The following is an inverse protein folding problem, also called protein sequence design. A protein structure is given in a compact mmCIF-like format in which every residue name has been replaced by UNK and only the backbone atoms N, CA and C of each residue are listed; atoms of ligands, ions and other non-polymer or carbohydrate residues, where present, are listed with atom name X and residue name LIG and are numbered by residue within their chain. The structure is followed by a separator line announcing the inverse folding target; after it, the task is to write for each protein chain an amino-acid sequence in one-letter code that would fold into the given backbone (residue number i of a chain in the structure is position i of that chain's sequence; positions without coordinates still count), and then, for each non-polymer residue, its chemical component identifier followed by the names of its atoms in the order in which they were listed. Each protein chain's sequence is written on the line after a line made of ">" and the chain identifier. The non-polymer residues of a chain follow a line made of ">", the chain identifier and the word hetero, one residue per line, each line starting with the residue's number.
data_IF_267206158053
#
_entry.id   IF_267206158053
#
_cell.length_a   1.000
_cell.length_b   1.000
_cell.length_c   1.000
_cell.angle_alpha   90.00
_cell.angle_beta   90.00
_cell.angle_gamma   90.00
#
_symmetry.space_group_name_H-M   'P 1'
#
loop_
_entity.id
_entity.type
_entity.pdbx_description
1 polymer ?
#
# COMPACT_ATOMS: atom_id res chain seq x y z
N UNK A 1 8.29 -29.57 1.06
CA UNK A 1 9.21 -27.48 1.14
C UNK A 1 9.28 -26.96 1.75
N UNK A 2 8.56 -27.06 2.89
CA UNK A 2 8.73 -25.75 3.75
C UNK A 2 9.95 -25.69 5.05
N UNK A 3 10.46 -27.20 5.38
CA UNK A 3 10.94 -27.61 6.11
C UNK A 3 12.52 -27.16 5.23
N UNK A 4 12.86 -27.47 4.21
CA UNK A 4 13.61 -27.24 2.98
C UNK A 4 14.27 -25.82 2.80
N UNK A 5 13.26 -25.32 2.92
CA UNK A 5 13.06 -23.56 2.54
C UNK A 5 13.77 -22.98 4.04
N UNK A 6 13.39 -23.49 5.47
CA UNK A 6 13.65 -22.79 6.52
C UNK A 6 15.24 -23.16 7.01
N UNK A 7 15.65 -24.49 6.12
CA UNK A 7 16.80 -24.81 6.55
C UNK A 7 18.09 -23.69 6.00
N UNK A 8 17.49 -23.71 4.59
CA UNK A 8 18.02 -22.77 3.77
C UNK A 8 18.31 -21.30 3.91
N UNK A 9 16.87 -20.80 4.48
CA UNK A 9 17.02 -19.27 4.94
C UNK A 9 18.24 -19.25 6.08
N UNK A 10 18.17 -20.34 7.24
CA UNK A 10 18.89 -20.16 8.36
C UNK A 10 20.30 -20.43 7.99
N UNK A 11 20.93 -21.06 6.70
CA UNK A 11 22.41 -21.17 6.56
C UNK A 11 22.22 -20.32 5.69
N UNK A 12 21.44 -19.24 5.16
CA UNK A 12 21.40 -17.67 4.13
C UNK A 12 22.04 -16.58 4.70
N UNK A 13 21.45 -16.61 6.26
CA UNK A 13 21.39 -15.72 7.34
C UNK A 13 22.92 -16.10 8.00
N UNK A 14 22.90 -17.36 8.36
CA UNK A 14 25.05 -17.35 8.79
C UNK A 14 25.71 -16.75 8.02
N UNK A 15 25.31 -16.56 6.83
CA UNK A 15 26.26 -16.46 5.46
C UNK A 15 26.69 -14.81 5.53
N UNK A 16 25.30 -14.66 5.21
CA UNK A 16 25.23 -12.72 5.41
C UNK A 16 25.72 -12.04 6.55
N UNK A 17 26.95 -11.48 6.18
CA UNK A 17 27.44 -10.53 7.12
C UNK A 17 26.89 -9.51 7.22
N UNK A 18 25.83 -9.08 8.12
CA UNK A 18 24.95 -8.00 8.35
C UNK A 18 25.38 -6.57 8.66
N UNK A 19 27.00 -6.84 8.49
CA UNK A 19 27.70 -5.40 9.09
C UNK A 19 27.73 -4.43 7.50
N UNK A 20 28.34 -5.51 6.27
CA UNK A 20 28.33 -4.66 5.51
C UNK A 20 26.73 -4.40 4.42
N UNK A 21 27.19 -3.96 3.42
CA UNK A 21 26.43 -3.27 2.47
C UNK A 21 26.04 -4.46 1.55
N UNK A 22 25.44 -5.60 1.37
CA UNK A 22 25.52 -6.51 0.47
C UNK A 22 24.90 -6.39 -0.65
N UNK A 23 24.93 -6.13 -1.77
CA UNK A 23 24.19 -5.69 -3.56
C UNK A 23 23.24 -7.30 -3.99
N UNK A 24 22.05 -6.82 -4.32
CA UNK A 24 20.96 -8.06 -4.76
C UNK A 24 21.96 -8.92 -5.23
N UNK A 25 22.87 -8.59 -6.19
CA UNK A 25 23.18 -9.55 -7.10
C UNK A 25 24.36 -10.70 -5.91
N UNK A 26 25.00 -10.32 -4.90
CA UNK A 26 25.61 -10.78 -4.32
C UNK A 26 24.85 -12.00 -3.35
N UNK A 27 23.68 -11.77 -3.02
CA UNK A 27 22.89 -12.26 -2.46
C UNK A 27 22.24 -13.21 -3.20
N UNK A 28 21.95 -12.73 -4.55
CA UNK A 28 21.39 -14.03 -5.37
C UNK A 28 22.43 -15.22 -5.80
N UNK A 29 23.87 -14.83 -5.81
CA UNK A 29 24.79 -15.41 -6.31
C UNK A 29 25.06 -16.67 -4.79
N UNK A 30 24.91 -16.24 -3.71
CA UNK A 30 24.77 -16.99 -2.66
C UNK A 30 23.65 -18.19 -2.78
N UNK A 31 22.59 -17.39 -2.67
CA UNK A 31 21.52 -18.21 -2.55
C UNK A 31 21.24 -19.23 -3.85
N UNK A 32 21.89 -19.22 -5.23
CA UNK A 32 22.49 -19.92 -6.00
C UNK A 32 23.20 -20.97 -6.05
N UNK A 33 24.42 -20.78 -4.88
CA UNK A 33 25.58 -21.68 -4.41
C UNK A 33 24.51 -22.73 -3.41
N UNK A 34 23.49 -22.34 -2.45
CA UNK A 34 23.19 -23.04 -1.06
C UNK A 34 22.26 -23.48 -1.74
N UNK A 35 21.38 -23.64 -2.89
CA UNK A 35 20.64 -24.51 -4.04
C UNK A 35 21.54 -25.49 -4.68
N UNK A 36 22.37 -25.17 -4.95
CA UNK A 36 23.55 -25.83 -5.49
C UNK A 36 23.58 -27.06 -4.65
N UNK A 37 24.38 -26.55 -3.64
CA UNK A 37 24.73 -27.57 -2.59
C UNK A 37 23.74 -28.68 -2.44
N UNK A 38 22.70 -28.12 -2.18
CA UNK A 38 21.53 -28.79 -1.67
C UNK A 38 20.85 -29.94 -2.41
N UNK A 39 21.12 -29.36 -3.89
CA UNK A 39 20.63 -30.25 -5.03
C UNK A 39 22.00 -31.33 -5.17
N UNK A 40 22.81 -31.36 -4.63
CA UNK A 40 23.86 -32.51 -5.26
C UNK A 40 23.45 -33.97 -4.96
N UNK A 41 22.57 -33.49 -3.72
CA UNK A 41 22.38 -34.42 -2.57
C UNK A 41 20.83 -35.59 -3.25
N UNK A 42 20.36 -34.88 -4.24
CA UNK A 42 18.45 -35.28 -4.09
C UNK A 42 18.20 -34.24 -5.65
N UNK A 43 17.57 -34.84 -6.99
CA UNK A 43 17.13 -34.87 -7.98
C UNK A 43 16.12 -33.21 -7.62
N UNK A 44 16.78 -32.28 -7.86
CA UNK A 44 15.76 -31.05 -7.64
C UNK A 44 15.28 -30.34 -9.42
N UNK A 45 13.82 -30.71 -9.51
CA UNK A 45 13.78 -29.78 -10.92
C UNK A 45 13.53 -28.22 -11.15
N UNK A 46 14.19 -28.11 -11.97
CA UNK A 46 14.20 -26.45 -12.38
C UNK A 46 13.12 -25.32 -11.69
N UNK A 47 12.00 -25.80 -12.02
CA UNK A 47 11.09 -25.16 -11.47
C UNK A 47 11.37 -25.22 -10.31
N UNK A 48 11.04 -26.07 -8.82
CA UNK A 48 11.49 -26.05 -7.92
C UNK A 48 12.95 -25.00 -7.59
N UNK A 49 13.79 -24.97 -7.87
CA UNK A 49 15.13 -24.08 -7.69
C UNK A 49 14.96 -22.91 -8.00
N UNK A 50 13.95 -22.40 -9.18
CA UNK A 50 13.49 -21.27 -9.52
C UNK A 50 12.28 -20.95 -8.36
N UNK A 51 11.58 -21.35 -7.66
CA UNK A 51 10.79 -20.92 -6.60
C UNK A 51 11.63 -20.69 -5.88
N UNK A 52 12.65 -21.69 -4.85
CA UNK A 52 13.49 -21.51 -3.65
C UNK A 52 13.80 -20.44 -4.08
N UNK A 53 14.80 -20.25 -5.20
CA UNK A 53 15.61 -18.83 -5.54
C UNK A 53 14.82 -17.75 -4.72
N UNK A 54 13.92 -17.63 -5.79
CA UNK A 54 12.79 -16.50 -5.16
C UNK A 54 12.06 -15.78 -3.91
N UNK A 55 12.21 -17.02 -3.15
CA UNK A 55 11.32 -17.41 -1.88
C UNK A 55 12.56 -17.02 -0.98
N UNK A 56 13.85 -17.39 -1.26
CA UNK A 56 14.75 -17.13 -0.01
C UNK A 56 15.26 -15.47 -0.28
N UNK A 57 15.40 -15.06 -1.84
CA UNK A 57 15.07 -13.52 -1.89
C UNK A 57 14.61 -12.86 -1.55
N UNK A 58 13.17 -13.43 -1.33
CA UNK A 58 11.84 -12.55 -0.97
C UNK A 58 11.78 -12.24 0.91
N UNK A 59 12.50 -13.48 1.29
CA UNK A 59 12.65 -13.54 2.65
C UNK A 59 14.06 -12.09 3.25
N UNK A 60 14.88 -12.29 2.45
CA UNK A 60 15.87 -11.05 2.82
C UNK A 60 15.89 -9.72 2.67
N UNK A 61 15.33 -9.69 1.48
CA UNK A 61 15.23 -8.29 0.58
C UNK A 61 13.63 -7.52 0.78
N UNK A 62 13.03 -8.07 0.77
CA UNK A 62 11.67 -8.19 0.42
C UNK A 62 10.32 -8.59 1.73
N UNK A 63 9.40 -8.63 1.31
CA UNK A 63 8.58 -8.90 2.53
C UNK A 63 7.73 -9.94 2.43
N UNK A 64 8.78 -11.16 2.46
CA UNK A 64 8.59 -12.67 2.17
C UNK A 64 7.30 -13.31 1.32
N UNK A 65 6.75 -14.00 2.23
CA UNK A 65 5.36 -14.12 1.05
C UNK A 65 4.40 -13.10 1.14
N UNK A 66 4.54 -12.11 1.29
CA UNK A 66 3.73 -11.44 1.30
C UNK A 66 4.26 -10.66 0.11
N UNK A 67 5.28 -10.61 -0.32
CA UNK A 67 5.62 -10.01 -1.42
C UNK A 67 4.69 -10.68 -2.75
N UNK A 68 4.67 -11.59 -3.05
CA UNK A 68 3.93 -12.38 -4.23
C UNK A 68 2.17 -12.29 -4.44
N UNK A 69 1.99 -11.67 -3.07
CA UNK A 69 0.55 -10.62 -3.17
C UNK A 69 0.82 -9.08 -3.46
N UNK A 70 1.77 -8.52 -3.40
CA UNK A 70 2.10 -7.55 -3.51
C UNK A 70 2.11 -7.35 -4.86
N UNK A 71 2.60 -8.12 -5.87
CA UNK A 71 3.29 -8.03 -7.46
C UNK A 71 1.66 -8.52 -8.12
N UNK A 72 0.72 -9.18 -7.53
CA UNK A 72 -0.48 -9.45 -7.97
C UNK A 72 -1.45 -8.34 -7.99
N UNK A 73 -1.99 -7.63 -9.43
CA UNK A 73 -3.07 -6.55 -9.10
C UNK A 73 -3.76 -6.84 -8.97
N UNK A 74 -4.63 -8.51 -8.97
CA UNK A 74 -6.15 -8.62 -8.73
C UNK A 74 -6.01 -8.70 -7.46
N UNK A 75 -5.50 -8.19 -6.43
CA UNK A 75 -5.25 -8.37 -4.87
C UNK A 75 -5.28 -6.67 -4.35
N UNK A 76 -6.55 -6.64 -4.24
CA UNK A 76 -7.08 -5.19 -3.21
C UNK A 76 -6.78 -5.43 -1.57
N UNK A 77 -6.69 -5.96 -1.23
CA UNK A 77 -6.32 -6.55 0.56
C UNK A 77 -5.89 -7.44 1.25
N UNK A 78 -4.76 -7.25 1.66
CA UNK A 78 -4.25 -8.35 2.42
C UNK A 78 -4.08 -8.53 3.72
N UNK A 79 -4.46 -9.18 4.71
CA UNK A 79 -5.21 -9.41 5.99
C UNK A 79 -4.54 -10.47 6.80
N UNK A 80 -3.22 -10.44 7.51
CA UNK A 80 -2.43 -11.22 8.08
C UNK A 80 -3.11 -11.55 9.73
N UNK A 81 -3.19 -12.07 9.86
CA UNK A 81 -4.01 -12.55 11.07
C UNK A 81 -3.07 -13.49 12.35
N UNK A 82 -1.86 -12.69 12.54
CA UNK A 82 -0.75 -13.77 13.19
C UNK A 82 -0.27 -14.45 12.42
N UNK A 83 0.00 -15.83 12.73
CA UNK A 83 0.43 -16.93 12.50
C UNK A 83 -0.44 -18.17 11.97
N UNK A 84 -2.02 -17.73 11.74
CA UNK A 84 -3.13 -18.51 12.01
C UNK A 84 -3.06 -18.80 10.45
N UNK A 85 -3.97 -17.35 9.73
CA UNK A 85 -3.76 -17.08 8.49
C UNK A 85 -3.85 -15.89 8.21
N UNK A 86 -3.48 -15.75 6.25
CA UNK A 86 -3.43 -14.87 5.62
C UNK A 86 -4.77 -14.77 4.77
N UNK A 87 -5.50 -13.43 4.90
CA UNK A 87 -6.91 -13.46 3.91
C UNK A 87 -6.11 -12.26 3.05
N UNK A 88 -7.18 -12.86 1.92
CA UNK A 88 -7.05 -11.84 0.50
C UNK A 88 -8.13 -11.31 -0.53
N UNK A 89 -8.10 -10.14 -0.17
CA UNK A 89 -9.76 -9.72 -1.16
C UNK A 89 -9.45 -9.87 -2.26
N UNK A 90 -10.25 -10.56 -3.72
CA UNK A 90 -9.89 -10.18 -4.47
C UNK A 90 -11.16 -9.80 -5.46
N UNK A 91 -11.44 -9.33 -5.77
CA UNK A 91 -12.95 -8.36 -6.80
C UNK A 91 -13.89 -8.06 -5.95
N UNK A 92 -13.51 -7.95 -4.37
CA UNK A 92 -14.90 -7.47 -3.46
C UNK A 92 -14.82 -8.93 -2.69
N UNK A 93 -14.22 -9.56 -2.68
CA UNK A 93 -14.56 -11.03 -1.68
C UNK A 93 -13.26 -11.39 -1.29
N UNK A 94 -13.86 -12.08 0.06
CA UNK A 94 -12.57 -12.31 1.23
C UNK A 94 -12.26 -14.03 0.96
N UNK A 95 -11.05 -14.03 0.58
CA UNK A 95 -11.16 -15.74 0.84
C UNK A 95 -9.72 -15.94 1.58
N UNK A 96 -9.35 -17.21 2.33
CA UNK A 96 -8.08 -17.63 3.30
C UNK A 96 -7.01 -17.72 1.73
N UNK A 97 -5.93 -17.09 2.13
CA UNK A 97 -5.03 -17.78 1.20
C UNK A 97 -4.33 -18.74 1.95
N UNK A 98 -3.17 -19.94 0.94
CA UNK A 98 -3.15 -20.62 1.09
C UNK A 98 -1.41 -21.07 1.85
N UNK A 99 -0.80 -19.93 2.19
CA UNK A 99 0.11 -19.87 1.98
C UNK A 99 0.10 -19.37 3.99
N UNK A 100 0.93 -19.31 4.58
CA UNK A 100 0.93 -18.65 6.18
C UNK A 100 2.05 -18.44 6.55
N UNK A 101 2.75 -17.56 7.25
CA UNK A 101 3.89 -17.64 8.10
C UNK A 101 4.33 -18.87 8.83
N UNK A 102 5.37 -18.94 9.03
CA UNK A 102 5.91 -20.61 9.28
C UNK A 102 6.17 -20.46 11.02
N UNK A 103 6.38 -19.01 11.21
CA UNK A 103 7.16 -18.69 12.98
C UNK A 103 6.27 -16.97 13.04
N UNK A 104 6.34 -16.85 14.21
CA UNK A 104 5.98 -15.45 14.82
C UNK A 104 6.91 -14.64 14.58
N UNK A 105 8.24 -14.96 14.94
CA UNK A 105 9.57 -14.51 14.58
C UNK A 105 9.86 -13.67 13.31
N UNK A 106 9.34 -14.70 12.04
CA UNK A 106 9.20 -14.50 10.65
C UNK A 106 8.16 -13.47 10.38
N UNK A 107 7.16 -13.58 11.21
CA UNK A 107 6.05 -12.11 10.57
C UNK A 107 6.78 -10.76 11.39
N UNK A 108 7.70 -11.16 13.04
CA UNK A 108 8.04 -9.80 13.14
C UNK A 108 9.15 -9.09 11.97
N UNK A 109 9.71 -10.37 12.26
CA UNK A 109 11.31 -9.92 11.08
C UNK A 109 10.38 -8.84 9.45
N UNK A 110 9.39 -9.16 9.42
CA UNK A 110 8.51 -8.69 7.71
C UNK A 110 7.81 -7.01 8.74
N UNK A 111 7.29 -7.31 10.51
CA UNK A 111 6.65 -5.96 10.36
C UNK A 111 7.77 -5.23 10.78
N UNK A 112 9.21 -5.24 11.17
CA UNK A 112 9.99 -4.39 11.31
C UNK A 112 11.17 -4.27 10.10
N UNK A 113 10.62 -5.11 8.90
CA UNK A 113 11.34 -4.55 7.57
C UNK A 113 10.26 -3.40 6.86
N UNK A 114 8.76 -3.78 7.32
CA UNK A 114 8.06 -2.83 6.65
C UNK A 114 8.23 -1.01 7.89
N UNK A 115 8.43 -1.12 8.93
CA UNK A 115 8.12 -0.01 9.71
C UNK A 115 9.61 0.58 9.09
N UNK A 116 10.77 -0.15 9.15
CA UNK A 116 11.98 0.20 8.92
C UNK A 116 11.85 1.51 7.39
N UNK A 117 11.31 0.72 6.15
CA UNK A 117 10.75 0.95 5.00
C UNK A 117 10.23 2.46 4.69
N UNK A 118 9.24 2.44 5.85
CA UNK A 118 8.67 3.57 6.08
C UNK A 118 8.69 4.67 7.01
N UNK A 119 10.48 4.58 7.09
CA UNK A 119 10.27 5.54 8.63
C UNK A 119 9.75 5.56 10.00
N UNK A 120 8.80 4.66 10.19
CA UNK A 120 8.04 4.52 11.58
C UNK A 120 8.90 3.50 13.03
N UNK A 121 8.40 3.54 13.66
CA UNK A 121 8.43 2.86 15.18
C UNK A 121 7.46 1.90 15.61
N UNK A 122 7.86 0.93 15.55
CA UNK A 122 6.81 -0.24 15.92
C UNK A 122 7.08 -1.20 16.95
N UNK A 123 6.67 -0.82 18.03
CA UNK A 123 7.11 -2.19 18.78
C UNK A 123 6.24 -2.07 20.28
N UNK A 124 6.49 -2.96 21.50
CA UNK A 124 5.57 -3.33 22.69
C UNK A 124 5.09 -2.21 23.10
N UNK A 125 5.50 -0.75 23.09
CA UNK A 125 5.38 0.46 23.40
C UNK A 125 4.56 1.17 22.87
N UNK A 126 4.95 0.99 21.33
CA UNK A 126 4.01 2.11 20.39
C UNK A 126 2.96 0.51 19.62
N UNK A 127 2.58 -0.17 20.02
CA UNK A 127 2.06 -1.38 19.50
C UNK A 127 1.07 -1.09 17.90
N UNK A 128 0.52 0.34 18.01
CA UNK A 128 -0.43 0.24 16.50
C UNK A 128 0.48 1.46 15.84
N UNK A 129 0.40 0.98 14.21
CA UNK A 129 1.12 1.75 13.54
C UNK A 129 0.73 1.97 12.05
N UNK A 130 0.41 3.15 11.51
CA UNK A 130 0.13 3.20 10.31
C UNK A 130 1.29 3.66 9.05
N UNK A 131 0.97 2.97 8.52
CA UNK A 131 2.93 3.07 7.26
C UNK A 131 2.02 3.26 6.03
N UNK A 132 2.77 3.77 4.58
CA UNK A 132 2.86 3.76 3.35
C UNK A 132 3.80 3.34 2.96
N UNK A 133 4.11 2.40 1.74
CA UNK A 133 5.21 1.78 1.41
C UNK A 133 5.13 2.46 -0.03
N UNK A 134 6.56 2.24 -0.67
CA UNK A 134 7.21 3.20 -1.55
C UNK A 134 5.63 3.22 -2.64
N UNK A 135 5.22 2.48 -3.10
CA UNK A 135 4.18 1.93 -3.89
C UNK A 135 2.88 2.48 -3.71
N UNK A 136 2.71 3.85 -2.20
CA UNK A 136 1.61 3.88 -1.94
C UNK A 136 0.45 3.22 -1.23
N UNK A 137 0.89 1.75 -1.34
CA UNK A 137 -0.08 1.24 -0.23
C UNK A 137 -0.24 1.67 0.90
N UNK A 138 -1.28 1.39 1.46
CA UNK A 138 -1.40 1.32 2.77
C UNK A 138 -1.21 0.10 4.12
N UNK A 139 -0.16 0.24 5.21
CA UNK A 139 -0.45 -0.72 6.21
C UNK A 139 -0.68 -0.10 7.64
N UNK A 140 -1.53 -0.56 7.58
CA UNK A 140 -1.94 -0.41 9.52
C UNK A 140 -0.92 -2.15 10.26
N UNK A 141 -0.56 -1.81 11.44
CA UNK A 141 0.24 -2.97 11.91
C UNK A 141 -0.21 -2.58 13.32
N UNK A 142 -0.39 -3.90 13.83
CA UNK A 142 -0.91 -4.15 15.17
C UNK A 142 -0.20 -5.11 15.94
N UNK A 143 0.66 -4.62 17.23
CA UNK A 143 1.81 -5.93 18.16
C UNK A 143 0.96 -6.25 19.13
N UNK A 144 1.39 -7.56 20.14
CA UNK A 144 1.09 -7.40 21.16
C UNK A 144 1.60 -6.53 22.22
N UNK A 145 0.73 -6.01 23.20
CA UNK A 145 -0.26 -7.51 23.88
C UNK A 145 -1.51 -6.87 23.13
N UNK A 146 -1.91 -5.80 22.65
CA UNK A 146 -2.91 -5.06 21.83
C UNK A 146 -3.86 -5.97 20.92
N UNK A 147 -2.82 -6.79 20.10
CA UNK A 147 -3.17 -7.55 19.28
C UNK A 147 -3.09 -9.23 20.19
N UNK A 148 -3.93 -9.80 20.11
CA UNK A 148 -4.04 -10.73 21.37
C UNK A 148 -3.46 -12.19 20.44
N UNK A 149 -3.62 -11.94 19.14
CA UNK A 149 -3.53 -13.03 18.46
C UNK A 149 -2.01 -13.12 17.52
N UNK A 150 -1.40 -12.21 18.24
CA UNK A 150 0.01 -12.29 17.51
C UNK A 150 -0.11 -10.69 16.91
N UNK A 151 1.37 -10.61 16.32
CA UNK A 151 0.83 -9.14 15.46
C UNK A 151 0.20 -9.37 13.81
N UNK A 152 -0.81 -8.26 13.90
CA UNK A 152 -1.53 -7.99 12.86
C UNK A 152 -0.82 -7.39 11.63
N UNK A 153 -0.96 -7.52 10.39
CA UNK A 153 -1.39 -6.40 8.96
C UNK A 153 -1.95 -6.32 8.33
N UNK A 154 -2.51 -5.46 8.32
CA UNK A 154 -3.49 -5.12 6.81
C UNK A 154 -3.12 -4.31 6.00
N UNK A 155 -2.71 -4.60 4.65
CA UNK A 155 -2.17 -3.88 3.37
C UNK A 155 -3.71 -3.78 2.89
N UNK A 156 -3.99 -2.22 2.47
CA UNK A 156 -4.54 -2.22 1.65
C UNK A 156 -3.64 -1.51 0.15
N UNK A 157 -4.20 -2.26 -0.79
CA UNK A 157 -3.38 -1.81 -2.36
C UNK A 157 -3.90 -0.18 -2.56
N UNK A 158 -3.15 0.15 -3.06
CA UNK A 158 -3.12 1.60 -3.89
C UNK A 158 -3.52 1.51 -4.93
N UNK A 159 -4.74 1.60 -6.04
CA UNK A 159 -4.19 1.48 -7.43
C UNK A 159 -3.60 2.10 -8.26
N UNK A 160 -2.46 0.96 -9.13
CA UNK A 160 -1.68 1.70 -10.30
C UNK A 160 -2.62 3.03 -11.00
N UNK A 161 -3.82 2.12 -11.47
CA UNK A 161 -4.85 3.27 -12.60
C UNK A 161 -6.17 3.44 -11.39
N UNK A 162 -6.35 4.87 -11.81
CA UNK A 162 -7.56 5.50 -11.08
C UNK A 162 -8.77 4.97 -12.19
N UNK A 163 -9.92 4.43 -11.65
CA UNK A 163 -10.96 4.31 -12.40
C UNK A 163 -11.29 5.51 -13.27
N UNK A 164 -11.50 5.36 -14.51
CA UNK A 164 -12.05 6.96 -15.23
C UNK A 164 -13.44 6.70 -15.36
N UNK A 165 -14.71 7.61 -15.81
CA UNK A 165 -15.40 7.87 -15.96
C UNK A 165 -16.01 7.01 -16.83
N UNK A 166 -15.61 6.50 -17.95
CA UNK A 166 -15.97 5.49 -18.84
C UNK A 166 -16.21 4.28 -18.40
N UNK A 167 -15.20 4.08 -17.41
CA UNK A 167 -15.13 2.61 -17.14
C UNK A 167 -16.34 2.26 -15.98
N UNK A 168 -16.82 3.69 -15.13
CA UNK A 168 -18.66 3.84 -14.65
C UNK A 168 -19.18 4.10 -15.20
N UNK A 169 -19.51 4.28 -16.62
CA UNK A 169 -20.40 4.40 -17.20
C UNK A 169 -20.53 2.99 -17.61
N UNK A 170 -19.61 2.07 -18.36
CA UNK A 170 -19.60 1.04 -18.44
C UNK A 170 -19.92 -0.53 -17.48
N UNK A 171 -19.67 -0.02 -15.81
CA UNK A 171 -20.42 -0.73 -14.50
C UNK A 171 -22.14 -0.21 -14.92
N UNK A 172 -22.01 0.47 -15.34
CA UNK A 172 -23.74 0.82 -14.47
C UNK A 172 -23.69 2.04 -13.52
N UNK A 173 -22.82 2.08 -12.57
CA UNK A 173 -22.27 3.14 -11.51
C UNK A 173 -23.04 4.62 -11.68
N UNK A 174 -22.95 4.80 -12.97
CA UNK A 174 -23.43 6.59 -13.82
C UNK A 174 -23.68 6.05 -15.04
N UNK A 175 -24.96 6.86 -15.28
CA UNK A 175 -25.42 7.22 -16.98
C UNK A 175 -24.56 8.00 -17.36
N UNK A 176 -24.53 7.61 -18.80
CA UNK A 176 -24.00 9.09 -19.49
C UNK A 176 -24.50 10.44 -19.37
N UNK A 177 -25.67 10.37 -19.64
CA UNK A 177 -26.44 12.05 -19.53
C UNK A 177 -26.32 12.88 -18.19
N UNK A 178 -25.55 11.55 -16.83
CA UNK A 178 -25.57 12.04 -15.87
C UNK A 178 -24.03 12.77 -15.69
N UNK A 179 -23.05 11.91 -16.43
CA UNK A 179 -21.66 11.90 -16.25
C UNK A 179 -21.42 13.02 -17.39
N UNK A 180 -22.19 13.49 -18.63
CA UNK A 180 -21.88 14.49 -18.87
C UNK A 180 -22.53 15.69 -18.67
N UNK A 181 -23.91 16.05 -17.34
CA UNK A 181 -23.72 17.02 -16.90
C UNK A 181 -22.99 17.30 -15.81
N UNK A 182 -22.45 16.60 -15.20
CA UNK A 182 -21.10 16.26 -14.15
C UNK A 182 -20.09 16.80 -14.43
N UNK A 183 -20.07 17.13 -16.13
CA UNK A 183 -18.38 17.25 -16.52
C UNK A 183 -18.87 18.82 -16.85
N UNK A 184 -20.07 18.98 -17.08
CA UNK A 184 -20.48 20.71 -17.73
C UNK A 184 -20.62 21.34 -16.25
N UNK A 185 -20.91 20.61 -14.96
CA UNK A 185 -20.74 21.27 -13.48
C UNK A 185 -19.36 21.68 -12.93
N UNK A 186 -18.31 20.92 -13.25
CA UNK A 186 -17.09 20.98 -13.03
C UNK A 186 -16.49 21.78 -14.10
N UNK A 187 -16.48 22.10 -15.24
CA UNK A 187 -16.25 22.78 -16.25
C UNK A 187 -16.77 24.25 -15.88
N UNK A 188 -17.45 24.54 -14.73
CA UNK A 188 -18.64 25.87 -15.14
C UNK A 188 -18.25 26.11 -13.64
N UNK A 189 -17.30 25.16 -12.57
CA UNK A 189 -17.17 25.79 -11.38
C UNK A 189 -18.00 25.78 -10.24
N UNK A 190 -18.74 24.68 -10.69
CA UNK A 190 -19.31 24.08 -9.37
C UNK A 190 -19.15 23.93 -8.18
N UNK A 191 -19.38 24.59 -7.10
CA UNK A 191 -19.05 23.24 -5.91
C UNK A 191 -20.11 22.09 -5.79
N UNK A 192 -19.16 20.57 -5.57
CA UNK A 192 -19.72 19.42 -5.86
C UNK A 192 -19.67 18.79 -4.41
N UNK A 193 -20.38 18.00 -3.65
CA UNK A 193 -20.13 17.82 -2.40
C UNK A 193 -20.71 15.85 -2.61
N UNK A 194 -19.56 15.22 -2.70
CA UNK A 194 -19.65 13.18 -2.70
C UNK A 194 -19.84 12.96 -1.30
N UNK A 195 -21.30 12.28 -1.30
CA UNK A 195 -21.13 11.52 0.21
C UNK A 195 -21.89 10.38 -0.14
N UNK A 196 -21.56 9.48 0.99
CA UNK A 196 -21.91 7.93 1.59
C UNK A 196 -20.91 7.44 2.54
N UNK A 197 -21.46 6.04 2.41
CA UNK A 197 -20.43 5.09 3.78
C UNK A 197 -19.41 4.54 3.34
N UNK A 198 -18.57 4.27 4.26
CA UNK A 198 -17.39 3.74 4.08
C UNK A 198 -17.33 2.42 2.47
N UNK A 199 -16.10 2.19 1.91
CA UNK A 199 -16.50 1.15 0.28
C UNK A 199 -17.40 1.90 -0.80
N UNK A 200 -17.96 2.75 -0.34
CA UNK A 200 -19.30 3.42 -1.09
C UNK A 200 -18.32 3.97 -2.70
N UNK A 201 -17.27 3.95 -2.82
CA UNK A 201 -16.66 4.56 -3.78
C UNK A 201 -16.45 5.92 -4.26
N UNK A 202 -16.69 6.71 -3.13
CA UNK A 202 -16.69 8.07 -3.30
C UNK A 202 -15.06 8.44 -3.83
N UNK A 203 -14.27 8.19 -3.41
CA UNK A 203 -12.59 8.30 -3.82
C UNK A 203 -12.23 8.00 -5.24
N UNK A 204 -12.84 6.68 -5.43
CA UNK A 204 -12.91 6.48 -7.37
C UNK A 204 -13.64 7.71 -7.90
N UNK A 205 -15.13 7.65 -7.76
CA UNK A 205 -15.97 8.54 -8.50
C UNK A 205 -15.06 10.20 -8.44
N UNK A 206 -14.92 10.48 -7.32
CA UNK A 206 -13.92 12.41 -7.04
C UNK A 206 -12.76 11.79 -7.86
N UNK A 207 -12.34 10.75 -8.29
CA UNK A 207 -10.71 10.42 -8.89
C UNK A 207 -11.35 10.99 -10.46
N UNK A 208 -12.38 10.06 -10.53
CA UNK A 208 -12.75 9.81 -11.65
C UNK A 208 -13.70 11.30 -12.69
N UNK A 209 -14.60 12.13 -11.90
CA UNK A 209 -14.95 13.30 -11.55
C UNK A 209 -13.91 14.69 -11.79
N UNK A 210 -12.59 14.44 -11.54
CA UNK A 210 -11.55 15.37 -11.26
C UNK A 210 -10.94 15.45 -12.77
N UNK A 211 -11.01 14.45 -13.24
CA UNK A 211 -10.89 14.54 -14.71
C UNK A 211 -11.30 15.05 -16.04
N UNK A 212 -12.40 15.68 -15.38
CA UNK A 212 -13.28 16.79 -15.64
C UNK A 212 -12.61 18.55 -15.77
N UNK A 213 -11.60 18.78 -15.11
CA UNK A 213 -10.73 20.04 -14.57
C UNK A 213 -10.25 20.10 -16.08
N UNK A 214 -10.45 21.61 -16.49
CA UNK A 214 -9.60 21.69 -17.06
C UNK A 214 -7.82 21.80 -16.87
N UNK A 215 -6.94 21.15 -17.94
CA UNK A 215 -5.81 20.66 -17.27
C UNK A 215 -4.81 21.81 -17.37
N UNK A 216 -4.97 23.35 -17.75
CA UNK A 216 -4.53 24.55 -17.57
C UNK A 216 -4.98 25.24 -16.15
N UNK A 217 -5.75 24.44 -15.57
CA UNK A 217 -5.80 24.90 -14.29
C UNK A 217 -5.11 24.53 -13.16
N UNK A 218 -5.45 25.28 -11.97
CA UNK A 218 -4.54 25.00 -10.61
C UNK A 218 -5.19 24.12 -9.39
N UNK A 219 -4.90 22.89 -9.05
CA UNK A 219 -5.78 22.14 -8.47
C UNK A 219 -5.09 22.12 -7.17
N UNK A 220 -5.58 22.31 -6.52
CA UNK A 220 -4.94 21.93 -4.71
C UNK A 220 -6.15 20.49 -4.37
N UNK A 221 -5.27 19.65 -4.34
CA UNK A 221 -5.66 18.45 -2.95
C UNK A 221 -5.58 18.73 -1.60
N UNK A 222 -6.66 18.37 -0.98
CA UNK A 222 -6.46 18.69 1.12
C UNK A 222 -7.28 17.08 1.37
N UNK A 223 -6.17 16.55 1.88
CA UNK A 223 -6.92 14.98 2.07
C UNK A 223 -6.43 15.04 3.46
N UNK A 224 -7.02 13.84 4.27
CA UNK A 224 -6.57 13.39 5.63
C UNK A 224 -5.49 12.35 5.47
N UNK A 225 -5.50 11.49 4.33
CA UNK A 225 -4.58 10.79 4.10
C UNK A 225 -4.68 10.63 1.96
N UNK A 226 -3.65 11.23 1.76
CA UNK A 226 -3.34 11.11 -0.05
C UNK A 226 -3.96 9.98 -0.71
N UNK A 227 -5.24 9.85 -1.19
CA UNK A 227 -5.40 9.03 -2.16
C UNK A 227 -5.93 9.44 -3.60
N UNK A 228 -6.02 10.66 -3.66
CA UNK A 228 -6.45 11.01 -5.01
C UNK A 228 -4.84 10.67 -5.72
N UNK A 229 -5.58 10.65 -7.19
CA UNK A 229 -4.88 10.23 -8.48
C UNK A 229 -5.22 11.60 -9.52
N UNK A 230 -4.80 12.41 -9.37
CA UNK A 230 -4.71 13.28 -10.74
C UNK A 230 -4.04 13.45 -11.18
N UNK A 231 -4.16 13.36 -12.93
CA UNK A 231 -3.77 13.17 -14.06
C UNK A 231 -3.69 14.16 -14.79
N UNK A 232 -2.36 15.00 -15.44
CA UNK A 232 -2.43 15.30 -16.64
C UNK A 232 -2.30 16.80 -16.35
N UNK A 233 -2.84 16.98 -15.13
CA UNK A 233 -1.88 18.84 -14.73
C UNK A 233 -1.00 18.76 -13.87
N UNK A 234 -0.31 20.26 -14.68
CA UNK A 234 1.16 20.10 -14.53
C UNK A 234 0.87 21.48 -12.93
N UNK A 235 -0.10 21.96 -12.94
CA UNK A 235 -0.08 23.14 -11.63
C UNK A 235 -0.81 22.04 -10.84
N UNK A 236 -0.59 20.90 -10.00
CA UNK A 236 -1.04 20.32 -9.18
C UNK A 236 -0.57 20.14 -7.69
N UNK A 237 -0.87 20.64 -6.68
CA UNK A 237 -0.67 20.95 -5.61
C UNK A 237 -1.42 19.85 -4.60
N UNK A 238 -0.44 18.84 -3.64
CA UNK A 238 -1.05 17.58 -3.07
C UNK A 238 -0.86 18.57 -1.29
N UNK A 239 -1.97 18.03 -0.43
CA UNK A 239 -1.23 18.35 0.71
C UNK A 239 -2.33 17.27 1.82
N UNK A 240 -1.39 16.94 2.87
CA UNK A 240 -2.27 15.91 3.27
C UNK A 240 -2.16 16.31 5.06
N UNK A 241 -3.14 15.62 5.73
CA UNK A 241 -2.85 16.10 7.20
C UNK A 241 -1.70 15.62 8.03
N UNK A 242 -1.33 15.53 8.85
CA UNK A 242 -0.73 15.10 9.70
C UNK A 242 -1.05 15.10 11.12
N UNK A 243 -1.13 13.79 11.44
CA UNK A 243 -1.34 13.43 12.96
C UNK A 243 -0.23 13.86 14.06
N UNK A 244 -0.44 14.12 15.29
CA UNK A 244 0.84 14.07 16.20
C UNK A 244 1.85 13.71 16.04
N UNK A 245 3.13 14.03 16.61
CA UNK A 245 3.99 12.93 16.58
C UNK A 245 4.17 12.21 17.76
N UNK A 246 4.85 11.27 18.13
CA UNK A 246 5.00 10.68 19.38
C UNK A 246 5.29 11.51 20.68
N UNK A 247 5.59 12.93 20.29
CA UNK A 247 5.42 13.72 21.71
C UNK A 247 4.20 14.49 21.44
N UNK A 248 3.16 14.28 21.12
CA UNK A 248 1.85 14.93 20.92
C UNK A 248 1.83 16.49 20.21
N UNK A 249 2.73 16.72 19.61
CA UNK A 249 2.52 17.79 19.16
C UNK A 249 2.94 18.09 17.50
N UNK A 250 2.95 19.28 17.00
CA UNK A 250 3.08 19.56 15.50
C UNK A 250 1.82 18.57 14.09
N UNK A 251 0.41 18.38 15.18
CA UNK A 251 -0.76 18.03 14.07
C UNK A 251 -0.79 19.20 13.13
N UNK A 252 -0.97 18.50 11.88
CA UNK A 252 -1.45 19.74 10.62
C UNK A 252 -2.69 19.21 10.72
N UNK A 253 -4.26 19.87 10.72
CA UNK A 253 -5.50 19.30 10.62
C UNK A 253 -5.82 19.89 8.95
N UNK A 254 -7.04 19.25 8.93
CA UNK A 254 -7.58 19.84 7.58
C UNK A 254 -8.06 21.03 7.57
N UNK A 255 -8.41 21.60 8.43
CA UNK A 255 -8.98 23.00 8.65
C UNK A 255 -7.66 24.29 8.25
N UNK A 256 -6.20 24.20 9.11
CA UNK A 256 -4.73 24.55 8.72
C UNK A 256 -4.60 24.54 7.34
N UNK A 257 -4.94 23.23 6.37
CA UNK A 257 -4.59 22.87 5.17
C UNK A 257 -5.20 24.29 4.37
N UNK A 258 -6.81 24.13 4.45
CA UNK A 258 -7.62 24.87 3.73
C UNK A 258 -7.40 26.22 4.48
N UNK A 259 -6.89 26.36 5.11
CA UNK A 259 -6.70 28.23 5.32
C UNK A 259 -5.22 28.46 4.84
N UNK A 260 -4.45 27.55 4.85
CA UNK A 260 -2.88 27.49 3.50
C UNK A 260 -3.67 28.07 2.32
N UNK A 261 -4.22 27.12 1.92
CA UNK A 261 -4.52 26.77 0.77
C UNK A 261 -5.32 28.39 -0.13
N UNK A 262 -5.97 28.13 0.71
CA UNK A 262 -6.45 29.84 0.05
C UNK A 262 -5.51 31.20 0.41
N UNK A 263 -4.59 30.72 0.37
CA UNK A 263 -3.07 31.84 0.39
C UNK A 263 -2.01 31.51 -1.00
N UNK A 264 -2.76 30.51 -1.51
CA UNK A 264 -1.78 29.93 -2.26
C UNK A 264 -2.60 30.07 -3.82
N UNK A 265 -2.92 31.58 -4.00
CA UNK A 265 -2.96 32.16 -5.28
C UNK A 265 -4.79 31.86 -5.46
N UNK A 266 -5.57 32.17 -4.70
CA UNK A 266 -7.06 32.05 -4.96
C UNK A 266 -7.51 33.08 -6.30
N UNK A 267 -7.41 32.00 -7.46
CA UNK A 267 -7.97 32.81 -8.44
C UNK A 267 -9.29 32.15 -8.75
N UNK A 268 -10.21 32.89 -9.10
CA UNK A 268 -12.10 32.48 -9.39
C UNK A 268 -11.86 31.35 -10.51
N UNK A 269 -10.83 30.94 -10.48
CA UNK A 269 -11.24 29.43 -11.31
C UNK A 269 -10.06 28.09 -10.82
N UNK A 270 -9.91 28.46 -9.75
CA UNK A 270 -8.61 27.13 -8.88
C UNK A 270 -9.54 26.22 -8.59
N UNK A 271 -9.25 25.45 -8.73
CA UNK A 271 -10.04 24.19 -7.95
C UNK A 271 -9.58 23.27 -6.45
N UNK A 272 -10.59 23.34 -5.63
CA UNK A 272 -10.15 23.09 -4.09
C UNK A 272 -10.90 21.55 -4.31
N UNK A 273 -9.69 20.02 -3.37
CA UNK A 273 -10.45 19.11 -3.60
C UNK A 273 -10.15 18.63 -2.33
N UNK A 274 -11.40 19.06 -1.32
CA UNK A 274 -10.86 18.16 0.07
C UNK A 274 -11.96 17.39 0.50
N UNK A 275 -11.02 16.27 0.91
CA UNK A 275 -11.43 15.28 1.19
C UNK A 275 -11.59 15.10 2.68
N UNK A 276 -12.57 14.42 3.20
CA UNK A 276 -12.75 14.43 4.85
C UNK A 276 -12.79 12.30 4.79
N UNK A 277 -12.31 12.10 5.48
CA UNK A 277 -13.08 10.71 6.28
C UNK A 277 -14.07 10.81 7.44
N UNK A 278 -15.27 10.12 6.91
CA UNK A 278 -16.23 10.49 7.68
C UNK A 278 -15.83 9.22 8.93
#
# INVERSE_FOLDING_TARGET
>A
MEQKQEKLYALLNEKLDHTEEISDEEILVEIDKLIWEEAKGQYMPLSEKITLRQQLFNGIRRLDILQELLEDESVTEIMVNGTDGIFVEREGRIRCWEHRFVSKTKLEDVVQQIAGKCNRIVNEAIPITDARLENGDRVNIVLPPVAVNGPIITIRRFPKEPITMERLIELGSVSKEVADFLKQLVCAGYNIFICGGTGSGKTTFLNALSDYIPKDERIITIEDNAELQIQGVENLVRLEARKENTEGKHAVTIRDLIKSSLRMRPRPHHYEIVRFRA
#
